data_IF_681489049620
#
_entry.id   IF_681489049620
#
_cell.length_a   1.000
_cell.length_b   1.000
_cell.length_c   1.000
_cell.angle_alpha   90.00
_cell.angle_beta   90.00
_cell.angle_gamma   90.00
#
_symmetry.space_group_name_H-M   'P 1'
#
loop_
_entity.id
_entity.type
_entity.pdbx_description
1 polymer ?
#
# COMPACT_ATOMS: atom_id res chain seq x y z
N UNK A 1 0.26 -8.05 3.45
CA UNK A 1 -0.73 -7.48 2.61
C UNK A 1 -1.16 -7.57 1.50
N UNK A 2 -1.62 -8.09 0.70
CA UNK A 2 -1.67 -8.24 -1.04
C UNK A 2 -2.92 -6.92 -1.44
N UNK A 3 -2.66 -6.51 -2.70
CA UNK A 3 -3.94 -6.03 -3.44
C UNK A 3 -5.04 -6.31 -3.78
N UNK A 4 -5.50 -7.52 -3.28
CA UNK A 4 -6.81 -7.85 -3.48
C UNK A 4 -7.63 -7.96 -2.50
N UNK A 5 -6.14 -7.29 -1.12
CA UNK A 5 -7.56 -6.76 0.03
C UNK A 5 -7.32 -5.78 0.51
N UNK A 6 -7.01 -5.06 -0.28
CA UNK A 6 -6.78 -3.31 -0.48
C UNK A 6 -7.75 -2.85 -2.12
N UNK A 7 -8.52 -4.10 -2.68
CA UNK A 7 -9.80 -3.58 -3.77
C UNK A 7 -9.13 -3.00 -4.89
N UNK A 8 -8.15 -3.46 -5.42
CA UNK A 8 -7.39 -2.78 -6.66
C UNK A 8 -8.09 -3.85 -7.47
N UNK A 9 -8.09 -3.81 -8.77
CA UNK A 9 -8.07 -4.09 -10.18
C UNK A 9 -6.92 -4.62 -10.10
N UNK A 10 -7.10 -6.34 -10.79
CA UNK A 10 -6.19 -7.04 -10.95
C UNK A 10 -4.66 -6.76 -11.16
N UNK A 11 -3.93 -5.90 -11.22
CA UNK A 11 -2.92 -5.61 -11.91
C UNK A 11 -1.90 -4.59 -11.34
N UNK A 12 -2.03 -4.39 -10.29
CA UNK A 12 -1.32 -3.56 -9.67
C UNK A 12 -0.78 -3.87 -8.27
N UNK A 13 0.88 -4.49 -7.95
CA UNK A 13 1.86 -5.03 -6.60
C UNK A 13 1.00 -3.81 -5.27
N UNK A 14 0.58 -4.07 -4.09
CA UNK A 14 0.88 -3.30 -3.24
C UNK A 14 0.41 -4.26 -2.11
N UNK A 15 2.43 -4.22 -1.42
CA UNK A 15 2.44 -4.91 -0.63
C UNK A 15 2.56 -4.43 0.97
N UNK A 16 2.65 -4.61 2.04
CA UNK A 16 2.67 -4.24 3.56
C UNK A 16 3.13 -5.46 3.82
N UNK A 17 4.92 -5.39 3.98
CA UNK A 17 5.71 -6.11 5.24
C UNK A 17 5.71 -5.31 6.63
N UNK A 18 5.70 -6.58 7.30
CA UNK A 18 5.21 -6.38 9.28
C UNK A 18 6.88 -6.81 9.43
N UNK A 19 7.74 -6.17 10.05
CA UNK A 19 8.77 -6.65 10.90
C UNK A 19 8.20 -6.35 12.09
N UNK A 20 9.10 -7.01 13.18
CA UNK A 20 8.98 -6.63 14.86
C UNK A 20 9.39 -5.45 15.10
N UNK A 21 10.01 -4.38 14.21
CA UNK A 21 9.91 -2.85 14.70
C UNK A 21 10.04 -2.05 13.56
N UNK A 22 9.00 -2.42 12.52
CA UNK A 22 8.92 -1.40 11.48
C UNK A 22 7.73 -2.11 10.70
N UNK A 23 7.50 -1.02 9.79
CA UNK A 23 6.06 -1.25 8.99
C UNK A 23 6.82 -1.02 7.29
N UNK A 24 6.91 -1.67 6.90
CA UNK A 24 7.15 -0.98 4.90
C UNK A 24 6.32 -1.17 4.34
N UNK A 25 5.49 -0.28 3.26
CA UNK A 25 4.68 -0.44 2.38
C UNK A 25 5.16 -0.39 1.13
N UNK A 26 4.71 -1.20 -0.09
CA UNK A 26 5.51 -1.11 -0.72
C UNK A 26 4.38 -1.23 -2.14
N UNK A 27 4.58 0.02 -2.63
CA UNK A 27 3.57 0.68 -3.96
C UNK A 27 2.70 1.38 -3.34
N UNK A 28 1.81 2.81 -3.60
CA UNK A 28 0.73 3.05 -2.91
C UNK A 28 -0.49 3.32 -4.04
N UNK A 29 -0.12 2.77 -4.85
CA UNK A 29 -1.48 3.18 -6.40
C UNK A 29 -1.49 4.13 -6.76
N UNK A 30 -2.57 4.79 -7.93
CA UNK A 30 -2.89 6.17 -8.36
C UNK A 30 -3.82 6.42 -6.95
N UNK A 31 -3.80 8.06 -7.39
CA UNK A 31 -4.60 8.91 -5.96
C UNK A 31 -5.92 8.02 -5.11
N UNK A 32 -6.75 7.84 -6.12
CA UNK A 32 -8.13 6.83 -5.59
C UNK A 32 -7.66 5.58 -5.04
N UNK A 33 -7.03 5.01 -5.17
CA UNK A 33 -6.67 3.74 -4.34
C UNK A 33 -5.74 3.79 -3.56
N UNK A 34 -5.09 4.72 -3.68
CA UNK A 34 -3.96 5.43 -2.58
C UNK A 34 -4.69 5.18 -1.01
N UNK A 35 -6.27 6.47 -1.41
CA UNK A 35 -7.03 6.83 -0.15
C UNK A 35 -7.60 5.70 0.30
N UNK A 36 -7.81 4.35 -0.88
CA UNK A 36 -8.89 3.09 0.26
C UNK A 36 -7.60 2.30 0.96
N UNK A 37 -6.43 2.21 -0.08
CA UNK A 37 -5.47 1.65 1.05
C UNK A 37 -4.79 2.31 2.30
N UNK A 38 -4.73 3.20 2.83
CA UNK A 38 -4.93 4.35 3.95
C UNK A 38 -5.80 4.10 4.63
N UNK A 39 -7.18 4.34 4.09
CA UNK A 39 -8.38 4.33 5.21
C UNK A 39 -8.30 2.35 5.48
N UNK A 40 -7.80 1.47 5.03
CA UNK A 40 -7.73 0.14 5.23
C UNK A 40 -6.66 0.14 6.59
N UNK A 41 -5.38 0.28 5.97
CA UNK A 41 -4.44 0.27 7.05
C UNK A 41 -4.47 1.14 8.35
N UNK A 42 -5.66 2.41 8.24
CA UNK A 42 -6.02 2.88 9.38
C UNK A 42 -6.70 1.85 10.55
N UNK A 43 -8.05 1.69 9.78
CA UNK A 43 -8.82 0.49 10.19
C UNK A 43 -8.16 -0.97 10.90
N UNK A 44 -6.61 -1.06 10.49
CA UNK A 44 -6.16 -2.73 10.83
C UNK A 44 -5.38 -1.99 11.88
N UNK A 45 -5.19 -0.67 12.21
CA UNK A 45 -3.94 -0.41 13.02
C UNK A 45 -2.19 -0.80 12.28
N UNK A 46 -2.35 -0.65 11.20
CA UNK A 46 -1.38 -0.96 10.20
C UNK A 46 -0.69 -0.05 9.62
N UNK A 47 -0.47 1.11 10.08
CA UNK A 47 0.54 2.34 9.77
C UNK A 47 1.96 2.17 9.50
N UNK A 48 2.20 1.84 8.12
CA UNK A 48 3.65 2.30 7.72
C UNK A 48 4.58 3.15 8.01
N UNK A 49 5.58 2.69 8.43
CA UNK A 49 6.65 3.94 8.92
C UNK A 49 6.95 4.22 7.73
N UNK A 50 7.68 3.72 6.57
CA UNK A 50 8.02 3.72 5.42
C UNK A 50 7.28 3.40 4.09
N UNK A 51 7.65 3.90 2.76
CA UNK A 51 6.84 3.38 1.57
C UNK A 51 7.67 3.59 0.92
N UNK A 52 7.90 2.58 -0.33
CA UNK A 52 8.90 2.42 -1.34
C UNK A 52 8.35 1.91 -2.83
N UNK A 53 8.67 3.05 -3.49
CA UNK A 53 7.99 3.19 -4.60
C UNK A 53 9.01 2.28 -5.65
N UNK A 54 8.14 1.66 -6.67
CA UNK A 54 8.99 0.69 -7.32
C UNK A 54 9.41 1.09 -8.54
N UNK A 55 8.73 2.33 -9.36
CA UNK A 55 9.12 3.31 -10.18
C UNK A 55 8.05 4.67 -10.06
N UNK A 56 8.40 5.62 -10.76
CA UNK A 56 7.68 7.09 -10.39
C UNK A 56 6.75 7.11 -11.86
N UNK A 57 5.69 6.46 -11.80
CA UNK A 57 4.60 6.24 -13.08
C UNK A 57 3.56 7.07 -11.63
N UNK A 58 2.52 7.65 -12.79
CA UNK A 58 0.96 8.29 -11.74
C UNK A 58 0.01 7.03 -11.56
N UNK A 59 0.11 5.59 -11.51
CA UNK A 59 -0.41 4.47 -10.90
C UNK A 59 0.42 3.82 -10.37
N UNK A 60 1.64 3.89 -9.62
CA UNK A 60 2.52 3.50 -8.39
C UNK A 60 2.71 4.51 -7.45
N UNK A 61 2.63 6.05 -7.34
CA UNK A 61 2.58 7.00 -6.64
C UNK A 61 1.75 7.85 -6.10
#
# INVERSE_FOLDING_TARGET
IDSGLFGGEHNMACFLIEGTTSKVLIDASGKMEGKKIAKKLVGMNLIPDKIILTHSHWDHA
#
